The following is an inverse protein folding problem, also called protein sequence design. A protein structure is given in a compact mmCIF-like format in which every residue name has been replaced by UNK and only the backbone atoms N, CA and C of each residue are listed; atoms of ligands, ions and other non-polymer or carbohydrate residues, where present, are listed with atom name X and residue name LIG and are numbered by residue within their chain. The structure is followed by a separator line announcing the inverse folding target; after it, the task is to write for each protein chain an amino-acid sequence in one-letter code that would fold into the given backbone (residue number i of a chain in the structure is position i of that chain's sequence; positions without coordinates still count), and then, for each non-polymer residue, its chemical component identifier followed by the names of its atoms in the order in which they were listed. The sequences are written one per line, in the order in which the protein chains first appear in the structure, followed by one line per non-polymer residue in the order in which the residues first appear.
data_IF_117763349938
#
_entry.id   IF_117763349938
#
_cell.length_a   1.000
_cell.length_b   1.000
_cell.length_c   1.000
_cell.angle_alpha   90.00
_cell.angle_beta   90.00
_cell.angle_gamma   90.00
#
_symmetry.space_group_name_H-M   'P 1'
#
loop_
_entity.id
_entity.type
_entity.pdbx_description
1 polymer ?
#
# COMPACT_ATOMS: atom_id res chain seq x y z
N UNK A 1 30.42 11.34 -54.26
CA UNK A 1 30.03 9.67 -54.18
C UNK A 1 30.65 9.10 -52.61
N UNK A 2 29.86 9.12 -51.74
CA UNK A 2 30.10 8.27 -50.92
C UNK A 2 28.94 7.45 -50.46
N UNK A 3 28.87 6.21 -50.53
CA UNK A 3 27.81 5.64 -49.91
C UNK A 3 28.19 5.42 -48.02
N UNK A 4 27.14 5.30 -47.69
CA UNK A 4 27.06 5.24 -46.09
C UNK A 4 26.34 3.46 -45.55
N UNK A 5 26.98 2.91 -44.90
CA UNK A 5 25.90 1.56 -44.86
C UNK A 5 25.22 1.23 -43.59
N UNK A 6 24.06 0.85 -44.08
CA UNK A 6 23.05 0.49 -42.83
C UNK A 6 23.32 -0.60 -41.92
N UNK A 7 23.77 -0.38 -40.64
CA UNK A 7 23.93 -1.59 -40.05
C UNK A 7 22.59 -1.97 -39.30
N UNK A 8 22.02 -2.98 -39.75
CA UNK A 8 20.82 -3.69 -39.20
C UNK A 8 21.53 -4.26 -38.21
N UNK A 9 21.45 -4.47 -36.88
CA UNK A 9 21.09 -4.77 -35.98
C UNK A 9 19.96 -5.95 -35.38
N UNK A 10 19.27 -7.00 -36.24
CA UNK A 10 18.73 -8.11 -35.34
C UNK A 10 19.19 -8.91 -34.21
N UNK A 11 18.92 -8.43 -33.12
CA UNK A 11 18.95 -9.69 -32.09
C UNK A 11 18.32 -10.81 -31.95
N UNK A 12 18.22 -11.59 -32.37
CA UNK A 12 17.03 -12.84 -31.98
C UNK A 12 16.87 -12.85 -30.24
N UNK A 13 15.83 -13.04 -30.42
CA UNK A 13 15.20 -13.72 -29.36
C UNK A 13 15.23 -15.19 -28.77
N UNK A 14 15.68 -15.20 -27.76
CA UNK A 14 15.30 -16.83 -26.75
C UNK A 14 14.03 -17.23 -26.82
N UNK A 15 13.71 -18.16 -27.86
CA UNK A 15 12.30 -18.80 -27.89
C UNK A 15 12.85 -20.62 -26.68
N UNK A 16 12.79 -20.51 -25.76
CA UNK A 16 12.26 -22.14 -25.24
C UNK A 16 11.41 -22.27 -23.54
N UNK A 17 10.27 -22.17 -23.95
CA UNK A 17 9.38 -22.53 -22.40
C UNK A 17 8.17 -22.72 -22.93
N UNK A 18 7.97 -23.91 -23.73
CA UNK A 18 6.65 -24.78 -24.18
C UNK A 18 6.96 -25.49 -23.01
N UNK A 19 6.27 -26.02 -21.92
CA UNK A 19 5.75 -26.86 -21.03
C UNK A 19 4.78 -27.11 -20.69
N UNK A 20 3.56 -27.33 -21.21
CA UNK A 20 2.15 -28.19 -21.01
C UNK A 20 2.48 -29.00 -19.86
N UNK A 21 1.29 -28.47 -18.89
CA UNK A 21 0.56 -29.28 -17.93
C UNK A 21 -1.02 -29.56 -18.30
N UNK A 22 -1.39 -30.07 -19.39
CA UNK A 22 -2.84 -30.54 -19.09
C UNK A 22 -3.04 -31.50 -18.55
N UNK A 23 -3.87 -31.82 -17.20
CA UNK A 23 -3.84 -32.66 -16.37
C UNK A 23 -4.60 -32.42 -15.10
N UNK A 24 -5.89 -32.83 -15.32
CA UNK A 24 -6.99 -33.72 -14.34
C UNK A 24 -7.61 -32.38 -13.38
N UNK A 25 -9.50 -32.77 -14.07
CA UNK A 25 -10.02 -32.76 -12.91
C UNK A 25 -9.97 -34.01 -11.66
N UNK A 26 -10.01 -33.29 -10.74
CA UNK A 26 -10.34 -34.63 -9.36
C UNK A 26 -11.07 -33.83 -8.28
N UNK A 27 -12.15 -34.20 -8.01
CA UNK A 27 -13.47 -33.47 -7.05
C UNK A 27 -13.03 -33.71 -5.96
N UNK A 28 -12.78 -32.84 -4.63
CA UNK A 28 -12.89 -33.34 -3.33
C UNK A 28 -13.73 -32.98 -3.05
N UNK A 29 -14.88 -33.89 -1.95
CA UNK A 29 -15.66 -33.96 -1.45
C UNK A 29 -15.30 -32.90 0.18
N UNK A 30 -16.29 -32.65 0.20
CA UNK A 30 -17.27 -31.88 1.64
C UNK A 30 -16.70 -32.96 3.46
N UNK A 31 -15.81 -32.30 4.29
CA UNK A 31 -15.37 -33.16 5.41
C UNK A 31 -16.47 -31.68 6.08
N UNK A 32 -17.54 -31.30 6.66
CA UNK A 32 -18.09 -30.86 7.75
C UNK A 32 -17.52 -31.75 8.93
N UNK A 33 -16.34 -30.88 10.22
CA UNK A 33 -16.06 -31.69 11.28
C UNK A 33 -15.59 -30.73 12.48
N UNK A 34 -16.72 -31.05 13.25
CA UNK A 34 -16.49 -30.40 14.71
C UNK A 34 -15.80 -28.96 15.25
N UNK A 35 -16.98 -28.11 15.71
CA UNK A 35 -17.01 -27.82 17.46
C UNK A 35 -16.26 -28.46 18.35
N UNK A 36 -14.88 -27.34 18.58
CA UNK A 36 -14.74 -28.02 19.59
C UNK A 36 -14.47 -26.71 20.44
N UNK A 37 -15.66 -26.58 21.18
CA UNK A 37 -15.33 -25.38 22.63
C UNK A 37 -14.11 -26.02 23.56
N UNK A 38 -13.32 -25.18 23.92
CA UNK A 38 -12.45 -25.34 25.16
C UNK A 38 -12.24 -24.28 25.79
N UNK A 39 -12.60 -24.11 26.87
CA UNK A 39 -13.01 -23.74 28.06
C UNK A 39 -12.09 -23.09 28.64
N UNK A 40 -12.03 -22.05 29.39
CA UNK A 40 -10.56 -21.72 30.34
C UNK A 40 -9.52 -21.76 30.92
N UNK A 41 -8.79 -20.62 30.87
CA UNK A 41 -7.82 -19.97 32.21
C UNK A 41 -7.91 -19.20 32.57
N UNK A 42 -8.28 -18.34 33.47
CA UNK A 42 -8.41 -17.09 33.87
C UNK A 42 -6.52 -16.85 34.21
N UNK A 43 -6.49 -15.68 34.30
CA UNK A 43 -4.97 -15.36 35.21
C UNK A 43 -5.37 -14.11 35.65
N UNK A 44 -5.30 -13.89 37.17
CA UNK A 44 -5.88 -12.88 37.35
C UNK A 44 -4.54 -11.74 37.86
N UNK A 45 -4.73 -10.47 38.43
CA UNK A 45 -3.44 -9.67 37.56
C UNK A 45 -2.42 -9.22 38.73
N UNK A 46 -1.47 -9.16 38.66
CA UNK A 46 -0.23 -9.00 39.72
C UNK A 46 0.35 -6.90 39.47
N UNK A 47 -0.50 -6.41 40.88
CA UNK A 47 -0.22 -5.42 40.85
C UNK A 47 1.22 -4.87 41.51
N UNK A 48 1.72 -4.04 41.23
CA UNK A 48 3.05 -3.42 40.91
C UNK A 48 2.88 -2.21 41.21
N UNK A 49 3.01 -1.42 42.40
CA UNK A 49 2.66 -0.06 42.62
C UNK A 49 4.39 0.54 42.41
N UNK A 50 4.37 1.68 41.79
CA UNK A 50 5.40 2.56 41.55
C UNK A 50 4.96 4.01 41.63
N UNK A 51 5.47 4.64 42.58
CA UNK A 51 5.16 5.93 42.60
C UNK A 51 5.87 7.50 41.41
N UNK A 52 4.77 8.09 41.50
CA UNK A 52 5.39 9.38 41.40
C UNK A 52 7.22 9.67 41.16
N UNK A 53 7.12 10.89 40.32
CA UNK A 53 7.12 12.46 40.30
C UNK A 53 6.64 13.45 39.23
N UNK A 54 5.69 14.30 39.89
CA UNK A 54 5.08 15.15 38.72
C UNK A 54 5.96 16.53 38.91
N UNK A 55 6.73 16.23 37.22
CA UNK A 55 7.02 17.51 36.46
C UNK A 55 5.56 18.23 35.47
N UNK A 56 6.11 19.48 35.90
CA UNK A 56 5.20 20.32 35.07
C UNK A 56 5.74 21.20 34.23
N UNK A 57 5.43 20.83 32.30
CA UNK A 57 5.99 21.92 31.64
C UNK A 57 4.74 22.38 31.05
N UNK A 58 5.16 23.50 31.96
CA UNK A 58 4.60 25.43 31.20
C UNK A 58 3.86 24.88 29.81
N UNK A 59 2.54 24.70 29.63
CA UNK A 59 2.37 24.98 28.23
C UNK A 59 2.48 26.35 27.86
N UNK A 60 3.22 26.64 26.78
CA UNK A 60 3.01 28.12 25.77
C UNK A 60 2.23 27.47 24.65
N UNK A 61 0.55 28.01 24.84
CA UNK A 61 -0.18 27.89 24.16
C UNK A 61 0.36 29.15 23.02
N UNK A 62 0.53 28.47 22.00
CA UNK A 62 0.95 28.97 20.52
C UNK A 62 -0.62 28.78 19.97
N UNK A 63 -1.32 29.81 19.82
CA UNK A 63 -2.21 30.01 18.78
C UNK A 63 -2.00 30.03 17.66
N UNK A 64 -1.59 29.22 16.59
CA UNK A 64 -1.24 28.58 15.28
C UNK A 64 -2.90 28.65 14.67
N UNK A 65 -3.25 29.67 14.62
CA UNK A 65 -4.61 30.25 13.51
C UNK A 65 -4.43 29.44 12.08
N UNK A 66 -4.84 28.17 12.18
CA UNK A 66 -5.22 27.10 11.10
C UNK A 66 -6.10 27.69 10.35
N UNK A 67 -6.38 28.01 9.00
CA UNK A 67 -6.97 28.29 7.81
C UNK A 67 -8.40 27.93 7.68
N UNK A 68 -9.24 28.69 8.30
CA UNK A 68 -10.68 27.91 8.45
C UNK A 68 -11.27 27.95 7.02
N UNK A 69 -10.98 26.22 6.52
CA UNK A 69 -11.51 26.53 5.26
C UNK A 69 -12.98 26.20 5.05
N UNK A 70 -13.25 27.42 4.35
CA UNK A 70 -14.83 27.75 4.38
C UNK A 70 -15.99 26.29 4.22
N UNK A 71 -16.54 26.39 4.57
CA UNK A 71 -17.93 25.20 4.50
C UNK A 71 -18.11 24.90 3.35
N UNK A 72 -17.98 24.00 2.33
CA UNK A 72 -18.71 23.38 1.24
C UNK A 72 -19.69 24.20 1.27
N UNK A 73 -20.90 24.64 -0.07
CA UNK A 73 -22.54 24.90 -0.15
C UNK A 73 -23.04 23.47 -0.10
N UNK A 74 -24.22 23.75 0.33
CA UNK A 74 -25.35 22.43 0.54
C UNK A 74 -25.24 21.46 -0.51
N UNK A 75 -25.30 21.85 -1.87
CA UNK A 75 -25.27 21.33 -3.22
C UNK A 75 -24.21 20.47 -3.57
N UNK A 76 -23.27 21.07 -3.20
CA UNK A 76 -21.75 20.59 -3.50
C UNK A 76 -21.72 18.89 -2.57
N UNK A 77 -22.09 19.08 -1.59
CA UNK A 77 -22.30 17.98 -0.25
C UNK A 77 -22.63 17.16 -0.78
N UNK A 78 -24.76 17.50 -1.57
CA UNK A 78 -25.54 16.33 -1.90
C UNK A 78 -25.13 15.83 -3.16
N UNK A 79 -24.18 16.22 -4.04
CA UNK A 79 -23.90 15.63 -5.07
C UNK A 79 -23.30 14.83 -4.75
N UNK A 80 -21.92 15.27 -3.92
CA UNK A 80 -20.82 13.90 -3.52
C UNK A 80 -21.25 12.70 -3.07
N UNK A 81 -22.57 12.73 -2.34
CA UNK A 81 -23.28 11.87 -1.41
C UNK A 81 -24.03 10.96 -1.98
N UNK A 82 -24.36 11.57 -3.45
CA UNK A 82 -25.73 10.99 -4.67
C UNK A 82 -24.24 9.95 -5.25
N UNK A 83 -23.36 10.53 -5.57
CA UNK A 83 -22.19 9.58 -6.68
C UNK A 83 -21.29 8.36 -5.33
N UNK A 84 -20.93 8.82 -4.20
CA UNK A 84 -20.85 7.73 -3.55
C UNK A 84 -21.96 6.45 -3.11
N UNK A 85 -23.08 6.65 -3.15
CA UNK A 85 -24.28 5.89 -3.24
C UNK A 85 -24.41 5.28 -4.44
N UNK A 86 -23.75 6.47 -5.61
CA UNK A 86 -24.07 4.87 -6.80
C UNK A 86 -22.98 4.06 -6.88
N UNK A 87 -20.97 4.82 -6.64
CA UNK A 87 -20.06 3.94 -6.60
C UNK A 87 -20.40 2.45 -5.46
N UNK A 88 -21.31 2.38 -4.75
CA UNK A 88 -21.44 1.34 -3.54
C UNK A 88 -22.45 0.61 -4.05
N UNK A 89 -23.47 0.88 -4.99
CA UNK A 89 -24.58 0.39 -5.78
C UNK A 89 -23.61 -0.30 -6.73
N UNK A 90 -22.89 0.41 -7.73
CA UNK A 90 -22.06 -0.18 -8.97
C UNK A 90 -21.17 -1.31 -8.72
N UNK A 91 -20.73 -1.12 -7.32
CA UNK A 91 -19.54 -2.31 -6.48
C UNK A 91 -20.59 -3.73 -6.56
N UNK A 92 -21.50 -3.21 -5.55
CA UNK A 92 -22.15 -4.42 -5.41
C UNK A 92 -22.80 -5.18 -6.03
N UNK A 93 -23.23 -4.69 -8.06
CA UNK A 93 -23.59 -5.06 -8.93
C UNK A 93 -22.88 -5.68 -9.65
N UNK A 94 -21.56 -5.20 -9.52
CA UNK A 94 -20.27 -6.02 -10.40
C UNK A 94 -20.34 -4.79 -11.57
N UNK A 95 -21.03 -3.53 -11.70
CA UNK A 95 -20.77 -2.46 -13.09
C UNK A 95 -19.92 -2.00 -12.75
N UNK A 96 -18.53 -2.41 -12.87
CA UNK A 96 -17.10 -1.97 -13.27
C UNK A 96 -17.19 -1.06 -14.08
N UNK A 97 -17.73 -0.61 -15.18
CA UNK A 97 -17.29 0.20 -16.31
C UNK A 97 -17.50 1.42 -15.42
N UNK A 98 -19.44 1.70 -14.73
CA UNK A 98 -19.57 2.54 -14.07
C UNK A 98 -19.60 3.19 -12.79
N UNK A 99 -18.64 1.82 -12.15
CA UNK A 99 -18.00 2.57 -10.96
C UNK A 99 -16.62 2.97 -11.29
N UNK A 100 -16.13 2.68 -12.83
CA UNK A 100 -14.54 3.89 -12.91
C UNK A 100 -15.68 5.19 -13.45
N UNK A 101 -16.39 5.12 -14.57
CA UNK A 101 -16.95 6.93 -14.20
C UNK A 101 -17.21 7.64 -13.18
N UNK A 102 -17.78 6.77 -12.20
CA UNK A 102 -18.15 7.50 -10.74
C UNK A 102 -17.47 7.81 -10.12
N UNK A 103 -16.02 7.16 -10.14
CA UNK A 103 -15.05 6.95 -9.26
C UNK A 103 -13.91 8.46 -9.97
N UNK A 104 -14.37 8.57 -10.97
CA UNK A 104 -13.76 9.88 -11.96
C UNK A 104 -14.73 11.35 -11.38
N UNK A 105 -15.88 10.95 -11.49
CA UNK A 105 -17.01 11.89 -11.39
C UNK A 105 -17.13 12.47 -9.93
N UNK A 106 -16.64 11.47 -9.09
CA UNK A 106 -16.07 11.65 -7.42
C UNK A 106 -15.03 12.40 -6.97
N UNK A 107 -13.96 12.10 -7.82
CA UNK A 107 -12.62 12.96 -7.79
C UNK A 107 -12.95 14.53 -8.78
N UNK A 108 -13.39 14.81 -9.49
CA UNK A 108 -13.77 16.13 -10.04
C UNK A 108 -14.48 16.72 -9.05
N UNK A 109 -15.34 16.36 -8.57
CA UNK A 109 -16.52 17.44 -7.04
C UNK A 109 -15.54 17.25 -5.65
N UNK A 110 -14.72 16.15 -5.38
CA UNK A 110 -14.11 16.07 -4.56
C UNK A 110 -12.36 15.30 -4.76
N UNK A 111 -11.77 16.23 -5.08
CA UNK A 111 -10.69 16.31 -4.98
C UNK A 111 -9.54 15.11 -3.95
N UNK A 112 -10.13 15.47 -3.24
CA UNK A 112 -9.35 15.18 -1.76
C UNK A 112 -10.11 13.74 -1.18
N UNK A 113 -11.17 13.11 -2.18
CA UNK A 113 -11.93 11.90 -1.90
C UNK A 113 -10.91 10.71 -1.91
N UNK A 114 -10.03 10.55 -2.64
CA UNK A 114 -8.30 10.07 -2.71
C UNK A 114 -7.91 9.70 -1.60
N UNK A 115 -8.03 10.51 -0.51
CA UNK A 115 -7.71 10.08 0.83
C UNK A 115 -8.63 9.21 1.30
N UNK A 116 -10.06 9.02 1.67
CA UNK A 116 -11.00 7.87 1.31
C UNK A 116 -10.53 6.48 1.66
N UNK A 117 -10.46 6.08 2.40
CA UNK A 117 -9.95 4.20 2.83
C UNK A 117 -10.90 3.72 1.92
N UNK A 118 -12.02 4.32 2.20
CA UNK A 118 -12.95 2.76 1.92
C UNK A 118 -13.14 2.94 0.18
N UNK A 119 -12.89 4.13 -0.02
CA UNK A 119 -12.98 4.02 -1.71
C UNK A 119 -11.63 3.62 -1.95
N UNK A 120 -10.27 3.81 -1.65
CA UNK A 120 -9.51 2.92 -1.86
C UNK A 120 -9.34 1.77 -2.09
N UNK A 121 -9.73 0.88 -0.53
CA UNK A 121 -10.29 0.04 -1.01
C UNK A 121 -10.99 -0.96 -1.78
N UNK A 122 -11.72 -0.03 -2.12
CA UNK A 122 -13.15 -0.90 -3.23
C UNK A 122 -12.38 -0.56 -5.05
N UNK A 123 -11.18 0.32 -5.26
CA UNK A 123 -10.57 0.68 -6.12
C UNK A 123 -9.72 -0.92 -6.16
N UNK A 124 -8.80 -0.84 -5.52
CA UNK A 124 -8.31 -1.94 -5.34
C UNK A 124 -8.84 -3.74 -5.17
N UNK A 125 -9.98 -3.44 -4.72
CA UNK A 125 -10.92 -4.92 -5.28
C UNK A 125 -11.09 -4.78 -6.70
N UNK A 126 -11.61 -3.45 -7.31
CA UNK A 126 -12.20 -3.53 -8.49
C UNK A 126 -10.85 -3.92 -9.27
N UNK A 127 -9.68 -3.34 -9.44
CA UNK A 127 -8.28 -3.49 -10.56
C UNK A 127 -8.38 -5.22 -10.48
N UNK A 128 -8.70 -5.84 -9.30
CA UNK A 128 -7.91 -7.57 -8.72
C UNK A 128 -8.90 -7.94 -10.04
N UNK A 129 -10.23 -7.51 -10.17
CA UNK A 129 -11.13 -8.48 -11.13
C UNK A 129 -10.80 -7.85 -12.55
N UNK A 130 -10.81 -6.50 -12.96
CA UNK A 130 -10.58 -5.95 -14.11
C UNK A 130 -9.14 -6.27 -15.29
N UNK A 131 -8.31 -6.23 -13.87
CA UNK A 131 -6.87 -6.69 -14.55
C UNK A 131 -6.85 -7.57 -15.02
N UNK A 132 -7.77 -8.54 -14.58
CA UNK A 132 -7.72 -10.08 -15.05
C UNK A 132 -8.20 -10.42 -16.77
N UNK A 133 -8.85 -9.42 -17.28
CA UNK A 133 -9.01 -9.17 -18.69
C UNK A 133 -8.55 -8.79 -19.85
N UNK A 134 -7.27 -7.37 -19.28
CA UNK A 134 -6.75 -6.45 -20.29
C UNK A 134 -7.64 -5.94 -20.89
N UNK A 135 -8.45 -4.68 -20.19
CA UNK A 135 -9.29 -4.03 -20.45
C UNK A 135 -9.12 -2.28 -20.19
N UNK A 136 -9.68 -1.72 -21.09
CA UNK A 136 -9.67 0.12 -20.78
C UNK A 136 -10.47 0.17 -19.76
N UNK A 137 -11.10 -0.02 -18.66
CA UNK A 137 -11.77 -0.10 -17.48
C UNK A 137 -10.32 -0.16 -17.32
N UNK A 138 -9.66 -0.96 -17.07
CA UNK A 138 -8.39 -0.77 -16.14
C UNK A 138 -7.66 0.08 -16.41
N UNK A 139 -7.10 0.58 -17.94
CA UNK A 139 -6.29 1.72 -18.01
C UNK A 139 -7.26 2.88 -17.35
N UNK A 140 -8.02 3.28 -17.73
CA UNK A 140 -8.71 4.24 -16.90
C UNK A 140 -8.81 4.16 -15.70
N UNK A 141 -9.00 3.29 -14.80
CA UNK A 141 -8.60 3.33 -13.19
C UNK A 141 -7.52 3.58 -12.51
N UNK A 142 -6.02 3.31 -14.03
CA UNK A 142 -4.75 3.93 -13.28
C UNK A 142 -3.89 4.70 -13.59
N UNK A 143 -5.15 5.22 -14.61
CA UNK A 143 -4.71 7.00 -15.03
C UNK A 143 -5.15 7.89 -13.68
N UNK A 144 -6.54 7.38 -13.18
CA UNK A 144 -7.08 8.13 -12.13
C UNK A 144 -6.24 8.12 -10.63
N UNK A 145 -5.77 6.82 -10.62
CA UNK A 145 -5.07 6.72 -9.35
C UNK A 145 -3.67 7.38 -9.69
N UNK A 146 -2.88 7.05 -10.78
CA UNK A 146 -1.66 7.86 -10.93
C UNK A 146 -1.80 9.65 -10.67
N UNK A 147 -2.74 10.39 -11.84
CA UNK A 147 -3.43 11.25 -12.33
C UNK A 147 -4.01 12.14 -11.41
N UNK A 148 -5.05 11.71 -11.04
CA UNK A 148 -6.27 12.31 -10.16
C UNK A 148 -6.13 12.40 -8.67
N UNK A 149 -6.06 11.11 -8.16
CA UNK A 149 -5.59 11.55 -6.58
C UNK A 149 -4.83 11.40 -6.11
N UNK A 150 -3.78 12.77 -6.40
CA UNK A 150 -2.27 13.20 -5.59
C UNK A 150 -1.50 11.75 -5.34
N UNK A 151 -0.78 12.52 -4.03
CA UNK A 151 0.00 11.96 -3.47
C UNK A 151 -1.01 10.63 -3.30
N UNK A 152 -1.74 10.43 -2.72
CA UNK A 152 -2.74 8.94 -2.23
C UNK A 152 -3.10 8.22 -2.99
N UNK A 153 -3.05 8.46 -4.61
CA UNK A 153 -2.77 7.68 -5.58
C UNK A 153 -1.32 7.01 -5.96
N UNK A 154 -0.54 7.44 -5.41
CA UNK A 154 1.38 6.87 -5.93
C UNK A 154 1.14 6.17 -4.54
N UNK A 155 0.29 6.57 -3.32
CA UNK A 155 0.46 5.22 -2.20
C UNK A 155 -0.43 3.99 -2.62
N UNK A 156 -1.74 4.49 -2.96
CA UNK A 156 -2.26 3.19 -3.50
C UNK A 156 -1.29 2.07 -4.30
N UNK A 157 -0.61 2.67 -5.40
CA UNK A 157 0.02 2.15 -5.86
C UNK A 157 0.85 0.94 -5.32
N UNK A 158 1.32 1.76 -4.26
CA UNK A 158 2.28 1.21 -3.48
C UNK A 158 1.62 -0.31 -2.41
N UNK A 159 0.65 0.31 -1.85
CA UNK A 159 -0.82 -0.60 -1.09
C UNK A 159 -0.65 -1.55 -1.96
N UNK A 160 -0.73 -1.35 -3.38
CA UNK A 160 -1.08 -2.80 -4.07
C UNK A 160 -0.15 -3.78 -4.26
N UNK A 161 1.51 -2.94 -4.79
CA UNK A 161 2.53 -3.99 -4.40
C UNK A 161 2.76 -4.72 -3.58
N UNK A 162 2.46 -4.09 -2.01
CA UNK A 162 2.59 -4.89 -1.04
C UNK A 162 1.76 -5.81 -0.92
N UNK A 163 0.17 -5.47 -0.91
CA UNK A 163 -1.07 -6.25 -0.58
C UNK A 163 -1.14 -7.68 -1.59
N UNK A 164 -0.83 -7.35 -2.35
CA UNK A 164 -1.41 -8.21 -3.64
C UNK A 164 -0.25 -8.98 -4.80
N UNK A 165 0.96 -8.95 -4.36
CA UNK A 165 2.48 -9.41 -5.13
C UNK A 165 1.83 -10.85 -5.51
N UNK A 166 2.55 -10.18 -6.87
CA UNK A 166 2.17 -11.48 -8.05
C UNK A 166 0.94 -11.32 -8.94
N UNK A 167 0.09 -10.25 -8.48
CA UNK A 167 -1.27 -10.01 -9.27
C UNK A 167 -0.88 -9.41 -10.52
N UNK A 168 -1.64 -9.07 -11.51
CA UNK A 168 -1.53 -8.24 -12.75
C UNK A 168 -1.51 -6.97 -12.51
N UNK A 169 -2.34 -6.77 -11.44
CA UNK A 169 -2.89 -5.10 -11.10
C UNK A 169 -1.24 -4.81 -9.93
N UNK A 170 -1.04 -5.43 -9.43
CA UNK A 170 0.37 -5.06 -8.48
C UNK A 170 1.97 -4.88 -9.66
N UNK A 171 1.84 -6.11 -10.80
CA UNK A 171 2.79 -6.09 -11.42
C UNK A 171 3.05 -4.65 -12.13
N UNK A 172 1.68 -4.53 -12.63
CA UNK A 172 1.61 -2.69 -13.00
C UNK A 172 1.35 -1.17 -12.37
N UNK A 173 1.21 -1.77 -11.19
CA UNK A 173 1.45 -0.93 -9.94
C UNK A 173 3.08 -0.65 -9.88
N UNK A 174 3.82 -2.10 -9.91
CA UNK A 174 5.78 -1.91 -9.44
C UNK A 174 6.17 -1.19 -10.85
N UNK A 175 5.79 -1.48 -12.14
CA UNK A 175 5.90 -1.04 -13.24
C UNK A 175 5.73 0.39 -13.26
N UNK A 176 4.61 0.93 -12.97
CA UNK A 176 4.76 2.19 -12.64
C UNK A 176 5.41 3.20 -11.54
N UNK A 177 5.73 2.09 -10.45
CA UNK A 177 6.83 2.92 -9.45
C UNK A 177 8.23 2.68 -10.01
N UNK A 178 8.64 1.79 -10.92
CA UNK A 178 9.65 2.01 -11.00
C UNK A 178 9.99 3.20 -11.55
N UNK A 179 9.28 4.29 -12.20
CA UNK A 179 9.66 5.22 -12.85
C UNK A 179 9.50 6.35 -11.30
N UNK A 180 11.51 7.19 -10.84
CA UNK A 180 11.77 7.75 -10.05
C UNK A 180 10.35 9.32 -9.80
N UNK A 181 10.24 9.74 -11.00
CA UNK A 181 9.16 11.14 -11.16
C UNK A 181 7.70 10.39 -10.69
N UNK A 182 7.13 9.43 -11.12
CA UNK A 182 6.09 8.91 -10.51
C UNK A 182 5.82 8.87 -9.12
N UNK A 183 7.23 8.13 -8.06
CA UNK A 183 7.34 7.54 -6.77
C UNK A 183 7.63 9.12 -6.30
N UNK A 184 8.39 10.09 -6.77
CA UNK A 184 8.16 11.54 -6.10
C UNK A 184 7.26 12.09 -5.69
N UNK A 185 5.86 11.73 -6.05
CA UNK A 185 4.62 12.72 -6.48
C UNK A 185 3.96 11.58 -4.97
N UNK A 186 4.71 10.62 -4.51
CA UNK A 186 3.80 10.03 -3.35
C UNK A 186 4.12 10.88 -1.89
N UNK A 187 3.62 10.39 -1.23
CA UNK A 187 4.00 10.64 0.34
C UNK A 187 5.46 10.54 1.20
N UNK A 188 6.05 11.48 1.64
CA UNK A 188 7.57 11.03 2.26
C UNK A 188 7.32 9.88 3.06
N UNK A 189 6.09 9.21 3.84
CA UNK A 189 6.31 8.11 4.40
C UNK A 189 6.59 6.82 2.87
N UNK A 190 5.80 7.07 2.49
CA UNK A 190 5.45 6.19 1.13
C UNK A 190 7.23 5.88 0.33
N UNK A 191 7.62 6.84 0.34
CA UNK A 191 8.69 6.95 -0.60
C UNK A 191 10.05 6.17 0.46
N UNK A 192 10.26 6.67 1.36
CA UNK A 192 10.94 6.13 2.54
C UNK A 192 10.53 4.20 2.35
N UNK A 193 9.57 4.27 2.26
CA UNK A 193 8.97 2.72 2.73
C UNK A 193 8.97 1.44 1.55
N UNK A 194 9.59 2.76 0.30
CA UNK A 194 9.54 1.72 -0.87
C UNK A 194 11.07 1.58 -0.79
N UNK A 195 11.51 3.07 -0.98
CA UNK A 195 13.18 3.09 -0.52
C UNK A 195 14.24 1.99 0.12
N UNK A 196 12.93 1.81 1.39
CA UNK A 196 13.53 0.55 2.10
C UNK A 196 13.51 -0.72 2.10
N UNK A 197 12.37 -1.21 0.79
CA UNK A 197 11.75 -2.42 0.19
C UNK A 197 12.95 -2.79 -0.71
N UNK A 198 13.28 -1.53 -1.59
CA UNK A 198 13.96 -1.87 -2.91
C UNK A 198 15.42 -2.16 -2.38
N UNK A 199 15.62 -1.78 -0.86
CA UNK A 199 17.70 -1.68 -1.03
C UNK A 199 18.01 -3.05 -0.76
N UNK A 200 19.19 -3.28 -1.61
CA UNK A 200 19.94 -4.65 -0.90
C UNK A 200 20.11 -4.55 0.50
N UNK A 201 20.14 -6.11 0.92
CA UNK A 201 19.84 -6.22 2.13
C UNK A 201 21.65 -5.40 3.04
N UNK A 202 22.46 -5.18 2.23
CA UNK A 202 23.73 -4.09 2.82
C UNK A 202 23.43 -3.21 3.08
N UNK A 203 22.16 -2.20 2.67
CA UNK A 203 21.63 -1.01 2.15
C UNK A 203 20.39 -0.94 3.04
N UNK A 204 19.60 -1.67 3.83
CA UNK A 204 18.44 -1.49 4.71
C UNK A 204 19.08 -1.16 5.60
N UNK A 205 20.11 -0.77 6.43
CA UNK A 205 20.38 0.31 7.22
C UNK A 205 20.77 1.83 6.95
N UNK A 206 20.96 1.56 5.83
CA UNK A 206 21.00 3.44 5.83
C UNK A 206 20.50 4.15 5.31
N UNK A 207 18.74 3.43 5.58
CA UNK A 207 17.49 4.05 5.65
C UNK A 207 16.59 4.24 7.15
N UNK A 208 17.79 3.67 7.68
CA UNK A 208 16.93 3.48 9.47
C UNK A 208 16.64 5.06 10.09
N UNK A 209 17.79 6.12 9.48
CA UNK A 209 17.69 7.41 10.10
C UNK A 209 16.23 7.95 9.09
N UNK A 210 16.02 8.08 7.99
CA UNK A 210 14.62 8.08 6.99
C UNK A 210 13.73 7.77 7.70
N UNK A 211 13.65 6.15 8.22
CA UNK A 211 12.77 5.46 8.58
C UNK A 211 12.18 6.29 9.82
N UNK A 212 12.59 6.67 10.65
CA UNK A 212 12.50 7.51 11.86
C UNK A 212 12.22 8.37 11.18
N UNK A 213 12.65 9.48 10.55
CA UNK A 213 12.10 10.75 10.71
C UNK A 213 10.57 11.20 9.82
N UNK A 214 10.42 9.84 8.70
CA UNK A 214 9.37 9.61 7.64
C UNK A 214 8.27 9.02 7.64
N UNK A 215 8.68 7.75 8.17
CA UNK A 215 8.64 6.27 8.25
C UNK A 215 7.10 6.50 8.82
N UNK A 216 6.00 5.39 8.73
CA UNK A 216 5.06 4.93 8.62
C UNK A 216 4.77 3.42 9.10
N UNK A 217 3.80 2.71 8.95
CA UNK A 217 3.14 1.74 9.73
C UNK A 217 3.32 0.47 8.62
N UNK A 218 3.69 1.00 7.51
CA UNK A 218 4.54 0.31 6.17
C UNK A 218 5.55 -0.21 6.25
N UNK A 219 6.46 1.03 6.79
CA UNK A 219 8.04 0.77 7.13
C UNK A 219 8.28 -0.31 8.50
N UNK A 220 7.34 0.04 9.15
CA UNK A 220 7.58 -0.90 10.71
C UNK A 220 6.73 -1.79 9.90
N UNK A 221 6.36 -2.58 9.21
CA UNK A 221 5.61 -3.83 8.88
C UNK A 221 7.23 -4.43 8.01
N UNK A 222 7.59 -3.81 7.48
CA UNK A 222 9.21 -3.77 6.70
C UNK A 222 9.93 -4.31 8.06
N UNK A 223 10.10 -3.44 8.75
CA UNK A 223 11.65 -3.76 10.01
C UNK A 223 10.92 -4.79 10.78
N UNK A 224 9.67 -5.06 11.09
CA UNK A 224 9.55 -6.57 11.71
C UNK A 224 10.37 -7.46 11.07
N UNK A 225 9.58 -7.48 9.52
CA UNK A 225 10.53 -8.88 8.92
C UNK A 225 11.98 -8.99 8.63
N UNK A 226 12.27 -7.95 8.98
CA UNK A 226 14.14 -8.22 9.47
C UNK A 226 14.05 -8.25 10.80
N UNK A 227 13.80 -8.17 11.10
CA UNK A 227 14.18 -8.74 12.75
C UNK A 227 13.99 -10.06 13.44
N UNK A 228 13.49 -10.89 12.18
CA UNK A 228 13.33 -12.27 12.19
C UNK A 228 14.80 -13.38 12.60
N UNK A 229 14.88 -14.22 13.32
CA UNK A 229 16.26 -14.55 13.29
C UNK A 229 16.51 -15.66 12.49
N UNK A 230 18.24 -15.41 12.23
CA UNK A 230 18.83 -16.22 11.36
C UNK A 230 18.72 -17.40 11.63
N UNK A 231 18.31 -18.32 10.66
CA UNK A 231 18.61 -19.86 10.63
C UNK A 231 20.08 -20.31 9.89
N UNK A 232 20.32 -21.18 10.36
CA UNK A 232 21.64 -21.77 9.69
C UNK A 232 21.79 -22.19 8.35
N UNK A 233 19.93 -21.62 7.68
CA UNK A 233 19.93 -22.19 6.64
C UNK A 233 19.44 -21.21 5.63
N UNK A 234 19.39 -19.81 6.45
CA UNK A 234 18.90 -18.62 5.54
C UNK A 234 19.94 -17.42 5.90
N UNK A 235 20.57 -16.67 4.73
CA UNK A 235 21.24 -15.36 5.30
C UNK A 235 20.70 -14.70 5.59
N UNK A 236 20.54 -13.99 6.88
CA UNK A 236 19.96 -12.79 7.45
C UNK A 236 20.11 -11.51 6.31
N UNK A 237 19.18 -10.85 6.49
CA UNK A 237 19.38 -9.49 5.52
C UNK A 237 20.40 -8.64 7.01
N UNK A 238 20.17 -8.76 8.17
CA UNK A 238 20.34 -7.78 9.35
C UNK A 238 20.35 -8.81 10.64
N UNK A 239 20.89 -8.60 11.72
CA UNK A 239 20.73 -9.52 13.04
C UNK A 239 19.56 -8.88 13.89
N UNK A 240 19.01 -9.61 14.35
CA UNK A 240 17.29 -9.83 15.11
C UNK A 240 18.09 -8.75 16.07
N UNK A 241 19.12 -8.55 17.06
CA UNK A 241 19.50 -7.36 18.11
C UNK A 241 20.45 -6.25 17.41
N UNK A 242 20.47 -5.99 15.74
CA UNK A 242 20.86 -4.52 15.75
C UNK A 242 20.50 -3.58 16.11
N UNK A 243 20.95 -2.75 16.98
CA UNK A 243 20.37 -1.32 17.73
C UNK A 243 19.56 -0.31 16.79
N UNK A 244 19.61 -0.66 15.75
CA UNK A 244 19.41 0.46 15.02
C UNK A 244 18.23 0.49 14.34
N UNK A 245 18.14 -0.76 13.79
CA UNK A 245 16.59 -1.57 13.16
C UNK A 245 15.85 -1.56 14.84
N UNK A 246 16.14 -2.20 15.97
CA UNK A 246 15.27 -2.04 17.13
C UNK A 246 14.79 -0.45 17.41
N UNK A 247 16.39 0.05 17.53
CA UNK A 247 15.49 2.05 17.50
C UNK A 247 14.54 2.61 16.43
N UNK A 248 14.54 2.16 15.51
CA UNK A 248 13.99 2.55 14.35
C UNK A 248 12.31 2.00 14.32
N UNK A 249 12.24 0.85 14.74
CA UNK A 249 11.21 0.42 15.06
C UNK A 249 10.12 0.93 16.10
N UNK A 250 11.20 1.08 17.88
CA UNK A 250 10.28 1.61 18.89
C UNK A 250 9.70 2.86 18.27
N UNK A 251 10.81 3.89 17.48
CA UNK A 251 10.43 4.97 17.39
C UNK A 251 9.01 5.43 16.29
N UNK A 252 8.83 4.48 15.51
CA UNK A 252 7.32 4.04 14.54
C UNK A 252 6.50 3.95 15.49
N UNK A 253 6.46 2.71 16.69
CA UNK A 253 6.00 2.29 17.29
C UNK A 253 5.39 3.71 18.28
N UNK A 254 6.00 4.37 19.07
CA UNK A 254 5.69 5.30 19.65
C UNK A 254 4.74 6.29 18.99
N UNK A 255 5.40 6.37 17.32
CA UNK A 255 4.35 7.59 17.23
C UNK A 255 3.02 7.04 16.04
N UNK A 256 3.06 5.68 16.57
CA UNK A 256 1.89 5.34 15.93
C UNK A 256 0.48 5.10 17.13
N UNK A 257 1.37 5.22 18.70
CA UNK A 257 0.59 5.47 19.54
C UNK A 257 -0.25 6.92 19.94
N UNK A 258 0.71 7.51 19.23
CA UNK A 258 -0.13 9.28 19.52
C UNK A 258 -0.81 9.32 18.08
#
# INVERSE_FOLDING_TARGET
MHRSPSGSFSTPLPSSFVLGCAGLIAASLLIFGAVGIRALASSEPEAEAVSEPSETPALTTSTTSAPQVAPSPPSERSAVREVRAKLQRDLETGKFPAFVADVEELLQLDPDAGADRKLRSAIIDVLMVITAGRGEHADRLFDLIENRMGTHGIDLLYQLVIAHGGSRASVRAAALLADPAIRARGTPAMRVAYDLRMASCAQKSQHFSRVREDGDTRSLQQLELLKNPCSRRNTCCLHAKDPELLSAIDALRTRAQN
#
